data_IF_604061246194
#
_entry.id   IF_604061246194
#
_cell.length_a   1.000
_cell.length_b   1.000
_cell.length_c   1.000
_cell.angle_alpha   90.00
_cell.angle_beta   90.00
_cell.angle_gamma   90.00
#
_symmetry.space_group_name_H-M   'P 1'
#
loop_
_entity.id
_entity.type
_entity.pdbx_description
1 polymer ?
#
# COMPACT_ATOMS: atom_id res chain seq x y z
N UNK A 1 -16.75 42.95 103.89
CA UNK A 1 -17.99 43.17 102.57
C UNK A 1 -16.99 43.41 101.12
N UNK A 2 -16.17 44.51 101.01
CA UNK A 2 -15.11 45.07 100.13
C UNK A 2 -13.84 44.05 99.47
N UNK A 3 -13.38 43.20 100.76
CA UNK A 3 -12.91 41.65 100.27
C UNK A 3 -13.24 40.68 99.22
N UNK A 4 -14.34 40.49 99.61
CA UNK A 4 -15.43 39.66 98.57
C UNK A 4 -16.28 40.38 97.44
N UNK A 5 -15.90 41.61 97.30
CA UNK A 5 -16.04 42.38 95.67
C UNK A 5 -14.74 42.40 94.69
N UNK A 6 -13.49 42.76 95.59
CA UNK A 6 -12.68 42.36 94.96
C UNK A 6 -12.12 41.28 94.53
N UNK A 7 -12.73 40.01 95.46
CA UNK A 7 -12.37 39.07 94.89
C UNK A 7 -13.36 38.60 93.10
N UNK A 8 -14.59 38.90 93.92
CA UNK A 8 -15.77 38.41 92.55
C UNK A 8 -15.15 38.91 91.41
N UNK A 9 -14.49 40.34 91.86
CA UNK A 9 -14.12 41.63 90.23
C UNK A 9 -12.88 40.65 89.65
N UNK A 10 -12.16 40.25 90.44
CA UNK A 10 -11.09 39.29 90.20
C UNK A 10 -11.02 37.94 89.64
N UNK A 11 -12.41 37.10 89.57
CA UNK A 11 -12.83 35.84 89.42
C UNK A 11 -13.93 36.38 88.33
N UNK A 12 -14.78 37.39 87.98
CA UNK A 12 -14.80 38.05 86.66
C UNK A 12 -13.65 38.36 85.77
N UNK A 13 -12.66 38.92 85.61
CA UNK A 13 -11.99 39.03 84.97
C UNK A 13 -11.00 37.77 84.38
N UNK A 14 -10.82 36.98 85.66
CA UNK A 14 -10.10 35.41 84.80
C UNK A 14 -11.07 34.73 84.47
N UNK A 15 -12.56 34.81 84.07
CA UNK A 15 -13.65 34.19 83.96
C UNK A 15 -13.28 34.64 82.19
N UNK A 16 -13.55 35.95 82.42
CA UNK A 16 -13.47 37.19 80.80
C UNK A 16 -12.16 36.43 80.14
N UNK A 17 -11.22 36.57 80.92
CA UNK A 17 -10.09 36.35 80.10
C UNK A 17 -9.92 34.94 78.98
N UNK A 18 -10.38 33.83 79.72
CA UNK A 18 -10.34 32.52 79.72
C UNK A 18 -11.47 32.04 79.10
N UNK A 19 -12.97 32.78 78.75
CA UNK A 19 -13.87 33.11 77.90
C UNK A 19 -12.98 33.62 76.35
N UNK A 20 -12.23 34.88 76.17
CA UNK A 20 -11.48 35.15 74.98
C UNK A 20 -10.70 33.93 75.22
N UNK A 21 -9.87 33.72 75.55
CA UNK A 21 -8.81 32.86 75.42
C UNK A 21 -9.63 31.64 74.16
N UNK A 22 -10.71 30.68 74.93
CA UNK A 22 -11.38 29.77 74.07
C UNK A 22 -12.18 30.49 72.75
N UNK A 23 -12.27 31.20 72.43
CA UNK A 23 -12.96 32.06 71.30
C UNK A 23 -11.88 32.58 70.07
N UNK A 24 -10.53 32.79 70.93
CA UNK A 24 -9.37 33.03 69.84
C UNK A 24 -9.18 31.43 69.31
N UNK A 25 -8.70 30.11 70.26
CA UNK A 25 -8.50 28.95 70.24
C UNK A 25 -9.37 28.28 69.43
N UNK A 26 -10.80 28.73 69.06
CA UNK A 26 -12.57 28.50 68.38
C UNK A 26 -11.97 28.56 67.11
N UNK A 27 -11.58 30.04 66.93
CA UNK A 27 -10.81 31.02 65.92
C UNK A 27 -10.29 30.46 64.83
N UNK A 28 -8.81 29.97 65.90
CA UNK A 28 -7.28 29.31 64.92
C UNK A 28 -8.07 27.95 64.47
N UNK A 29 -8.84 27.20 65.45
CA UNK A 29 -9.26 25.90 65.18
C UNK A 29 -10.31 25.53 63.44
N UNK A 30 -11.19 26.98 63.86
CA UNK A 30 -11.67 26.64 62.18
C UNK A 30 -11.19 27.08 61.05
N UNK A 31 -10.29 28.26 60.90
CA UNK A 31 -9.06 28.97 60.32
C UNK A 31 -8.47 27.33 59.64
N UNK A 32 -7.94 26.94 60.41
CA UNK A 32 -7.20 25.38 59.98
C UNK A 32 -7.80 24.31 59.58
N UNK A 33 -9.15 23.70 60.07
CA UNK A 33 -10.49 23.47 58.93
C UNK A 33 -10.59 23.47 58.14
N UNK A 34 -10.68 25.12 57.50
CA UNK A 34 -11.35 25.93 56.29
C UNK A 34 -9.78 25.58 55.36
N UNK A 35 -8.80 25.80 55.92
CA UNK A 35 -7.01 25.66 55.15
C UNK A 35 -7.52 24.30 54.61
N UNK A 36 -7.61 23.08 55.20
CA UNK A 36 -7.53 21.66 55.30
C UNK A 36 -8.97 21.53 53.77
N UNK A 37 -9.91 21.69 54.63
CA UNK A 37 -10.87 21.93 53.06
C UNK A 37 -10.26 22.59 51.62
N UNK A 38 -9.53 23.20 51.68
CA UNK A 38 -9.71 23.95 50.55
C UNK A 38 -8.08 23.04 50.26
N UNK A 39 -7.13 22.96 50.70
CA UNK A 39 -6.59 21.86 50.55
C UNK A 39 -6.56 20.29 49.62
N UNK A 40 -7.84 20.18 50.46
CA UNK A 40 -8.41 18.69 50.03
C UNK A 40 -9.20 18.77 48.44
N UNK A 41 -9.76 20.47 48.29
CA UNK A 41 -10.42 20.23 46.93
C UNK A 41 -9.13 20.70 46.11
N UNK A 42 -8.25 21.16 46.48
CA UNK A 42 -7.23 21.88 45.21
C UNK A 42 -6.75 20.55 45.05
N UNK A 43 -6.26 19.48 46.01
CA UNK A 43 -5.86 18.14 45.53
C UNK A 43 -6.61 17.24 44.59
N UNK A 44 -8.27 17.18 45.00
CA UNK A 44 -9.06 16.43 43.98
C UNK A 44 -8.89 17.34 42.20
N UNK A 45 -8.93 18.42 42.50
CA UNK A 45 -8.40 19.38 41.27
C UNK A 45 -7.22 18.52 40.27
N UNK A 46 -6.46 18.83 41.43
CA UNK A 46 -5.13 17.78 40.50
C UNK A 46 -5.29 16.70 40.16
N UNK A 47 -5.86 15.86 41.18
CA UNK A 47 -5.66 14.97 40.51
C UNK A 47 -6.70 14.97 39.19
N UNK A 48 -7.71 15.09 38.74
CA UNK A 48 -8.87 15.26 37.93
C UNK A 48 -8.03 15.75 36.44
N UNK A 49 -7.13 16.85 36.93
CA UNK A 49 -6.48 17.25 35.66
C UNK A 49 -5.44 16.02 35.30
N UNK A 50 -4.75 15.59 36.21
CA UNK A 50 -3.69 14.39 35.81
C UNK A 50 -4.01 13.49 34.87
N UNK A 51 -5.48 13.01 35.56
CA UNK A 51 -6.53 11.59 34.56
C UNK A 51 -6.77 12.61 33.38
N UNK A 52 -7.59 13.68 33.14
CA UNK A 52 -7.73 14.10 32.03
C UNK A 52 -6.17 14.16 30.96
N UNK A 53 -5.62 15.05 31.70
CA UNK A 53 -3.86 14.53 30.64
C UNK A 53 -3.48 13.33 30.16
N UNK A 54 -3.60 12.01 31.04
CA UNK A 54 -3.51 11.05 30.95
C UNK A 54 -4.24 10.56 29.45
N UNK A 55 -5.41 10.92 29.56
CA UNK A 55 -6.80 10.35 28.64
C UNK A 55 -6.51 11.41 27.22
N UNK A 56 -6.33 12.55 27.81
CA UNK A 56 -5.58 13.20 26.18
C UNK A 56 -4.83 12.46 25.84
N UNK A 57 -3.92 12.45 26.08
CA UNK A 57 -2.03 11.43 25.58
C UNK A 57 -2.60 9.97 24.62
N UNK A 58 -3.85 9.37 25.67
CA UNK A 58 -4.11 7.95 25.00
C UNK A 58 -5.16 8.59 23.85
N UNK A 59 -5.54 9.48 23.99
CA UNK A 59 -6.28 10.14 22.59
C UNK A 59 -5.31 10.20 21.41
N UNK A 60 -4.80 10.81 21.71
CA UNK A 60 -3.46 11.07 21.04
C UNK A 60 -3.02 9.98 20.56
N UNK A 61 -2.27 8.97 20.77
CA UNK A 61 -1.96 8.17 20.94
C UNK A 61 -2.47 7.04 19.93
N UNK A 62 -3.88 7.13 20.28
CA UNK A 62 -4.88 6.53 19.16
C UNK A 62 -5.25 7.05 17.88
N UNK A 63 -5.42 8.54 17.90
CA UNK A 63 -5.39 9.04 16.83
C UNK A 63 -4.02 9.16 15.64
N UNK A 64 -3.11 9.06 16.50
CA UNK A 64 -1.60 8.87 15.83
C UNK A 64 -1.68 7.23 15.23
N UNK A 65 -2.12 6.29 15.33
CA UNK A 65 -1.87 4.88 15.52
C UNK A 65 -3.22 4.58 14.36
N UNK A 66 -4.54 5.19 14.20
CA UNK A 66 -5.04 5.41 13.29
C UNK A 66 -4.80 6.03 11.97
N UNK A 67 -4.33 7.07 12.51
CA UNK A 67 -3.42 7.59 11.20
C UNK A 67 -2.03 6.69 10.21
N UNK A 68 -1.65 6.14 11.09
CA UNK A 68 -0.75 5.03 10.42
C UNK A 68 -1.44 3.79 9.86
N UNK A 69 -2.48 3.72 10.18
CA UNK A 69 -2.97 2.38 9.56
C UNK A 69 -4.30 2.56 8.55
N UNK A 70 -4.56 3.80 8.27
CA UNK A 70 -5.47 4.83 7.30
C UNK A 70 -4.76 4.76 5.97
N UNK A 71 -3.00 5.19 6.58
CA UNK A 71 -2.01 5.13 5.65
C UNK A 71 -1.47 4.44 4.80
N UNK A 72 -1.66 3.11 5.67
CA UNK A 72 -0.90 1.80 5.42
C UNK A 72 -2.06 0.87 4.51
N UNK A 73 -3.54 1.06 4.52
CA UNK A 73 -4.64 0.96 3.87
C UNK A 73 -4.33 1.67 2.51
N UNK A 74 -4.79 3.17 2.47
CA UNK A 74 -4.18 3.61 1.50
C UNK A 74 -3.52 3.24 -0.04
N UNK A 75 -2.41 2.91 0.53
CA UNK A 75 -0.65 2.69 0.02
C UNK A 75 -1.19 0.94 -0.38
N UNK A 76 -1.48 0.45 0.21
CA UNK A 76 -1.97 -0.99 -0.13
C UNK A 76 -3.18 -0.88 -1.54
N UNK A 77 -4.31 -0.08 -1.18
CA UNK A 77 -5.28 0.18 -2.01
C UNK A 77 -4.82 0.52 -3.59
N UNK A 78 -4.07 1.28 -2.88
CA UNK A 78 -3.39 2.70 -4.38
C UNK A 78 -2.50 1.45 -5.43
N UNK A 79 -2.15 0.55 -5.10
CA UNK A 79 -1.09 -0.39 -5.27
C UNK A 79 -2.11 -1.68 -6.21
N UNK A 80 -2.73 -1.96 -4.93
CA UNK A 80 -3.90 -3.23 -5.85
C UNK A 80 -5.02 -2.79 -7.01
N UNK A 81 -5.05 -1.07 -7.16
CA UNK A 81 -6.31 -0.58 -8.05
C UNK A 81 -5.22 -0.95 -9.09
N UNK A 82 -3.72 -0.42 -8.93
CA UNK A 82 -2.68 -0.04 -10.23
C UNK A 82 -3.17 -1.10 -10.86
N UNK A 83 -2.63 -2.56 -9.86
CA UNK A 83 -2.53 -4.41 -10.47
C UNK A 83 -3.62 -4.57 -11.05
N UNK A 84 -4.49 -3.85 -10.67
CA UNK A 84 -5.93 -4.27 -11.17
C UNK A 84 -6.53 -3.65 -12.80
N UNK A 85 -5.84 -2.56 -12.60
CA UNK A 85 -6.82 -1.65 -13.64
C UNK A 85 -5.07 -1.99 -14.78
N UNK A 86 -4.09 -2.74 -14.54
CA UNK A 86 -3.19 -3.37 -15.19
C UNK A 86 -3.63 -4.98 -15.58
N UNK A 87 -4.10 -5.42 -14.98
CA UNK A 87 -4.85 -6.74 -15.66
C UNK A 87 -6.39 -6.24 -16.36
N UNK A 88 -6.57 -5.87 -16.30
CA UNK A 88 -7.81 -5.51 -16.88
C UNK A 88 -7.53 -4.69 -18.08
N UNK A 89 -6.59 -3.90 -18.42
CA UNK A 89 -6.11 -3.26 -19.45
C UNK A 89 -5.68 -3.90 -20.58
N UNK A 90 -4.86 -5.18 -19.61
CA UNK A 90 -4.05 -6.13 -20.69
C UNK A 90 -4.68 -7.13 -21.38
N UNK A 91 -6.12 -7.40 -20.25
CA UNK A 91 -7.29 -8.48 -20.37
C UNK A 91 -7.92 -7.78 -21.87
N UNK A 92 -8.46 -6.91 -21.59
CA UNK A 92 -9.10 -5.68 -23.15
C UNK A 92 -8.37 -5.65 -24.15
N UNK A 93 -7.00 -5.46 -24.25
CA UNK A 93 -5.99 -5.40 -25.27
C UNK A 93 -6.37 -6.58 -25.97
N UNK A 94 -5.56 -7.80 -25.23
CA UNK A 94 -5.65 -9.27 -25.51
C UNK A 94 -6.48 -9.66 -26.54
N UNK A 95 -7.85 -9.52 -25.03
CA UNK A 95 -9.03 -10.01 -25.98
C UNK A 95 -9.80 -9.11 -27.16
N UNK A 96 -9.52 -8.31 -27.26
CA UNK A 96 -9.59 -7.17 -28.54
C UNK A 96 -8.95 -7.80 -29.89
N UNK A 97 -7.51 -8.26 -29.56
CA UNK A 97 -6.57 -8.69 -30.25
C UNK A 97 -7.01 -10.52 -31.00
N UNK A 98 -7.29 -10.92 -30.05
CA UNK A 98 -8.00 -12.02 -30.57
C UNK A 98 -9.38 -12.14 -31.42
N UNK A 99 -10.27 -11.31 -30.78
CA UNK A 99 -11.79 -10.83 -31.68
C UNK A 99 -11.31 -10.12 -33.09
N UNK A 100 -10.11 -9.08 -33.45
CA UNK A 100 -9.71 -8.87 -34.47
C UNK A 100 -9.01 -10.32 -34.97
N UNK A 101 -8.41 -11.31 -34.56
CA UNK A 101 -7.94 -12.45 -35.03
C UNK A 101 -8.58 -13.09 -36.06
N UNK A 102 -9.51 -13.01 -35.14
CA UNK A 102 -10.96 -14.05 -35.94
C UNK A 102 -12.01 -13.44 -36.88
N UNK A 103 -12.27 -12.20 -36.69
CA UNK A 103 -12.91 -11.46 -37.38
C UNK A 103 -12.31 -10.92 -38.83
N UNK A 104 -11.04 -11.01 -38.60
CA UNK A 104 -10.20 -10.95 -39.98
C UNK A 104 -10.20 -11.62 -41.05
N UNK A 105 -10.76 -12.90 -40.33
CA UNK A 105 -11.11 -14.02 -40.99
C UNK A 105 -10.93 -14.12 -42.62
N UNK A 106 -8.59 -14.32 -42.49
CA UNK A 106 -8.50 -13.94 -44.12
C UNK A 106 -9.13 -14.96 -45.30
N UNK A 107 -9.48 -14.11 -46.01
CA UNK A 107 -10.19 -14.71 -47.95
C UNK A 107 -9.20 -15.79 -47.86
N UNK A 108 -9.53 -17.33 -47.47
CA UNK A 108 -8.85 -18.36 -48.06
C UNK A 108 -8.81 -19.36 -46.95
N UNK A 109 -9.66 -19.44 -45.17
CA UNK A 109 -9.90 -20.70 -44.82
C UNK A 109 -11.36 -20.69 -44.87
N UNK A 110 -12.43 -19.99 -45.08
CA UNK A 110 -13.54 -20.48 -45.48
C UNK A 110 -14.18 -20.28 -46.26
N UNK A 111 -13.44 -19.51 -47.57
CA UNK A 111 -14.25 -19.63 -48.85
C UNK A 111 -13.12 -20.66 -49.87
N UNK A 112 -13.96 -21.17 -50.06
CA UNK A 112 -13.86 -22.51 -51.45
C UNK A 112 -13.19 -21.33 -52.40
N UNK A 113 -12.09 -21.82 -52.43
CA UNK A 113 -11.80 -21.24 -54.31
C UNK A 113 -13.01 -19.99 -54.82
N UNK A 114 -12.11 -18.86 -55.32
CA UNK A 114 -12.81 -17.90 -56.40
C UNK A 114 -12.98 -19.27 -57.72
N UNK A 115 -13.94 -19.48 -58.10
CA UNK A 115 -14.04 -19.87 -59.91
C UNK A 115 -12.81 -20.08 -60.67
N UNK A 116 -11.99 -20.38 -60.72
CA UNK A 116 -10.68 -20.55 -61.78
C UNK A 116 -11.45 -21.16 -63.13
N UNK A 117 -12.69 -20.96 -63.40
CA UNK A 117 -13.46 -21.10 -64.61
C UNK A 117 -14.00 -19.96 -65.32
N UNK A 118 -13.47 -18.76 -64.53
CA UNK A 118 -13.89 -17.28 -65.22
C UNK A 118 -12.72 -16.53 -65.70
N UNK A 119 -11.11 -16.81 -65.64
CA UNK A 119 -10.00 -16.43 -65.94
C UNK A 119 -9.59 -16.82 -66.70
N UNK A 120 -10.12 -17.53 -67.93
CA UNK A 120 -9.91 -18.16 -68.89
C UNK A 120 -9.88 -17.43 -70.46
N UNK A 121 -10.01 -16.04 -70.31
CA UNK A 121 -10.08 -15.33 -71.50
C UNK A 121 -9.59 -13.56 -70.65
N UNK A 122 -8.45 -13.36 -71.05
CA UNK A 122 -7.75 -11.96 -71.72
C UNK A 122 -5.93 -12.30 -71.60
N UNK A 123 -5.21 -11.50 -72.64
CA UNK A 123 -3.98 -12.70 -73.16
C UNK A 123 -2.69 -11.60 -72.44
N UNK A 124 -2.15 -12.60 -71.91
CA UNK A 124 -0.29 -12.48 -71.95
C UNK A 124 0.03 -10.82 -72.20
N UNK A 125 -0.05 -10.46 -70.67
CA UNK A 125 0.98 -9.47 -70.46
C UNK A 125 0.82 -8.56 -69.15
N UNK A 126 0.04 -9.41 -68.34
CA UNK A 126 0.13 -9.12 -67.15
C UNK A 126 0.63 -10.32 -65.98
N UNK A 127 1.12 -11.08 -66.15
CA UNK A 127 1.26 -12.08 -65.33
C UNK A 127 2.56 -11.78 -63.99
N UNK A 128 3.10 -11.29 -64.57
CA UNK A 128 4.44 -10.87 -63.38
C UNK A 128 4.22 -10.17 -62.54
N UNK A 129 3.55 -9.22 -62.89
CA UNK A 129 2.69 -8.16 -62.04
C UNK A 129 1.75 -8.81 -60.74
N UNK A 130 1.08 -9.61 -61.05
CA UNK A 130 0.14 -10.36 -60.27
C UNK A 130 0.53 -11.44 -59.30
N UNK A 131 2.12 -12.03 -59.72
CA UNK A 131 2.24 -12.95 -58.88
C UNK A 131 3.21 -12.53 -57.80
N UNK A 132 4.10 -11.44 -57.95
CA UNK A 132 4.62 -10.49 -56.73
C UNK A 132 3.59 -10.48 -55.89
N UNK A 133 2.10 -10.10 -56.05
CA UNK A 133 1.28 -9.26 -55.41
C UNK A 133 0.72 -10.52 -54.60
N UNK A 134 0.82 -11.27 -54.80
CA UNK A 134 0.13 -12.81 -54.07
C UNK A 134 1.26 -13.42 -53.12
N UNK A 135 2.81 -13.30 -53.13
CA UNK A 135 4.11 -13.71 -52.37
C UNK A 135 3.80 -12.74 -51.40
N UNK A 136 4.38 -11.19 -51.32
CA UNK A 136 3.80 -10.03 -50.41
C UNK A 136 2.93 -10.80 -49.52
N UNK A 137 1.74 -10.91 -49.83
CA UNK A 137 0.48 -10.89 -48.79
C UNK A 137 0.36 -12.20 -48.08
N UNK A 138 1.17 -13.06 -48.45
CA UNK A 138 1.40 -14.18 -47.72
C UNK A 138 2.03 -14.76 -46.81
N UNK A 139 3.27 -13.90 -47.02
CA UNK A 139 4.22 -12.81 -45.88
C UNK A 139 3.97 -11.83 -45.00
N UNK A 140 3.25 -11.48 -45.36
CA UNK A 140 2.58 -9.88 -44.59
C UNK A 140 1.76 -10.49 -43.80
N UNK A 141 0.72 -11.29 -44.00
CA UNK A 141 -0.04 -12.02 -42.97
C UNK A 141 0.22 -13.19 -42.24
N UNK A 142 1.35 -14.05 -42.73
CA UNK A 142 2.45 -14.43 -41.74
C UNK A 142 3.25 -13.83 -40.49
N UNK A 143 3.39 -12.29 -41.05
CA UNK A 143 3.81 -11.32 -40.31
C UNK A 143 2.99 -10.55 -38.96
N UNK A 144 1.71 -10.74 -39.51
CA UNK A 144 0.61 -10.24 -38.76
C UNK A 144 0.32 -10.97 -37.36
N UNK A 145 0.24 -12.26 -38.23
CA UNK A 145 -0.27 -13.96 -37.28
C UNK A 145 0.77 -13.70 -36.15
N UNK A 146 1.77 -13.77 -36.38
CA UNK A 146 3.16 -13.72 -35.30
C UNK A 146 3.11 -12.46 -34.68
N UNK A 147 2.62 -11.56 -34.94
CA UNK A 147 2.67 -10.57 -33.96
C UNK A 147 1.82 -10.36 -33.13
N UNK A 148 0.58 -11.00 -33.65
CA UNK A 148 -0.54 -10.50 -33.28
C UNK A 148 -0.66 -11.69 -31.79
N UNK A 149 -0.38 -12.90 -32.52
CA UNK A 149 0.51 -13.87 -31.02
C UNK A 149 1.35 -13.70 -30.51
N UNK A 150 2.19 -13.10 -30.14
CA UNK A 150 3.29 -12.01 -29.39
C UNK A 150 2.40 -11.22 -28.65
N UNK A 151 1.77 -10.03 -28.87
CA UNK A 151 0.48 -9.67 -28.31
C UNK A 151 -0.43 -10.43 -27.42
N UNK A 152 -1.23 -11.39 -28.05
CA UNK A 152 -1.89 -12.07 -26.95
C UNK A 152 -1.12 -12.38 -25.73
N UNK A 153 0.09 -13.40 -26.20
CA UNK A 153 0.61 -13.99 -24.92
C UNK A 153 1.32 -13.37 -24.28
N UNK A 154 2.23 -11.86 -24.48
CA UNK A 154 2.37 -10.72 -23.65
C UNK A 154 1.58 -10.10 -22.38
N UNK A 155 0.22 -9.71 -23.49
CA UNK A 155 -0.98 -9.10 -22.53
C UNK A 155 -2.02 -10.76 -21.55
N UNK A 156 -1.76 -11.64 -21.62
CA UNK A 156 -2.29 -12.54 -21.00
C UNK A 156 -0.94 -13.28 -19.28
N UNK A 157 0.26 -12.78 -20.03
CA UNK A 157 1.58 -13.18 -19.08
C UNK A 157 1.13 -11.72 -17.85
N UNK A 158 1.38 -10.99 -18.44
CA UNK A 158 0.79 -9.44 -17.61
C UNK A 158 -0.63 -9.74 -16.82
N UNK A 159 -1.43 -10.26 -17.78
CA UNK A 159 -2.64 -10.44 -16.97
C UNK A 159 -2.44 -11.26 -15.66
N UNK A 160 -2.09 -12.81 -15.93
CA UNK A 160 -1.54 -13.88 -14.86
C UNK A 160 -0.70 -13.50 -14.01
N UNK A 161 0.53 -12.44 -14.07
CA UNK A 161 1.20 -11.82 -13.22
C UNK A 161 0.82 -10.85 -12.17
N UNK A 162 -0.03 -9.76 -12.70
CA UNK A 162 -0.79 -9.01 -11.88
C UNK A 162 -1.91 -10.01 -11.15
N UNK A 163 -2.57 -10.91 -11.06
CA UNK A 163 -3.72 -11.87 -10.52
C UNK A 163 -2.56 -12.62 -9.49
N UNK A 164 -1.68 -12.83 -10.05
CA UNK A 164 -0.70 -13.84 -9.32
C UNK A 164 -0.36 -12.72 -8.06
N UNK A 165 0.02 -11.88 -8.17
CA UNK A 165 0.67 -10.78 -7.33
C UNK A 165 -0.63 -10.25 -6.82
N UNK A 166 -1.82 -9.84 -7.15
CA UNK A 166 -3.06 -9.43 -6.33
C UNK A 166 -3.38 -11.04 -5.51
N UNK A 167 -2.80 -11.80 -5.70
CA UNK A 167 -3.69 -13.01 -4.47
C UNK A 167 -2.54 -13.32 -3.57
N UNK A 168 -1.49 -12.67 -4.03
CA UNK A 168 -0.15 -12.89 -3.09
C UNK A 168 -0.43 -11.88 -1.81
N UNK A 169 -0.86 -10.81 -2.37
CA UNK A 169 -1.37 -9.30 -1.25
C UNK A 169 -2.31 -9.94 -0.46
N UNK A 170 -3.73 -10.43 -0.96
CA UNK A 170 -4.59 -10.90 -0.42
C UNK A 170 -3.99 -11.81 0.59
N UNK A 171 -3.50 -12.10 0.23
CA UNK A 171 -2.56 -13.43 1.69
C UNK A 171 -2.14 -13.48 2.57
N UNK A 172 -1.45 -12.22 2.40
CA UNK A 172 -0.32 -11.54 3.18
C UNK A 172 -1.24 -10.75 3.94
N UNK A 173 -2.35 -10.07 3.74
CA UNK A 173 -3.77 -8.99 4.01
C UNK A 173 -4.82 -9.95 4.76
N UNK A 174 -4.90 -11.19 4.56
CA UNK A 174 -5.65 -12.00 5.56
C UNK A 174 -5.20 -12.53 6.13
N UNK A 175 -3.67 -13.19 6.09
CA UNK A 175 -2.92 -13.03 7.08
C UNK A 175 -2.62 -12.06 8.61
N UNK A 176 -2.58 -10.93 8.17
CA UNK A 176 -2.48 -9.62 8.90
C UNK A 176 -3.82 -9.71 9.77
N UNK A 177 -5.11 -9.92 9.13
CA UNK A 177 -6.36 -9.86 9.58
C UNK A 177 -6.63 -10.84 10.70
N UNK A 178 -6.36 -12.03 10.78
CA UNK A 178 -6.25 -13.45 11.26
C UNK A 178 -5.61 -14.14 12.51
N UNK A 179 -4.71 -12.98 12.59
CA UNK A 179 -3.68 -14.09 13.98
C UNK A 179 -3.17 -13.03 14.87
N UNK A 180 -3.31 -14.09 15.97
CA UNK A 180 -2.48 -13.71 17.13
C UNK A 180 -1.15 -13.99 17.42
N UNK A 181 0.00 -13.61 17.07
CA UNK A 181 1.73 -13.71 17.28
C UNK A 181 2.38 -14.28 16.38
N UNK A 182 1.31 -15.46 15.97
CA UNK A 182 2.26 -16.94 15.86
C UNK A 182 3.21 -17.09 14.83
N UNK A 183 3.40 -16.19 13.68
CA UNK A 183 4.17 -15.94 12.96
C UNK A 183 5.07 -15.45 12.89
N UNK A 184 5.29 -15.01 14.02
CA UNK A 184 6.65 -13.90 14.59
C UNK A 184 8.13 -14.29 13.92
N UNK A 185 8.23 -15.89 14.02
CA UNK A 185 9.65 -16.34 14.01
C UNK A 185 10.39 -16.08 12.39
N UNK A 186 9.42 -15.64 11.91
CA UNK A 186 10.21 -15.54 9.99
C UNK A 186 10.60 -14.12 10.14
N UNK A 187 9.41 -12.83 10.73
CA UNK A 187 10.04 -11.51 10.78
C UNK A 187 10.76 -11.17 11.77
N UNK A 188 11.08 -11.88 12.73
CA UNK A 188 11.90 -11.52 13.91
C UNK A 188 13.01 -11.95 13.81
N UNK A 189 13.12 -13.00 12.64
CA UNK A 189 14.64 -12.88 12.15
C UNK A 189 15.36 -11.92 10.88
N UNK A 190 14.44 -11.01 10.71
CA UNK A 190 14.34 -10.24 9.64
C UNK A 190 14.32 -8.92 10.71
N UNK A 191 13.95 -8.38 11.95
CA UNK A 191 13.53 -8.02 12.62
C UNK A 191 13.86 -7.73 13.91
N UNK A 192 15.03 -8.56 14.65
CA UNK A 192 15.68 -8.90 15.95
C UNK A 192 15.62 -7.60 17.35
N UNK A 193 15.35 -6.12 16.76
CA UNK A 193 14.91 -5.64 17.87
C UNK A 193 13.55 -4.52 17.61
N UNK A 194 12.33 -5.53 16.86
CA UNK A 194 11.18 -5.18 17.11
C UNK A 194 10.82 -3.57 16.70
N UNK A 195 11.41 -2.96 16.36
CA UNK A 195 11.43 -2.09 15.77
C UNK A 195 10.55 -1.41 14.79
N UNK A 196 10.46 -2.34 13.55
CA UNK A 196 9.90 -1.82 12.87
C UNK A 196 8.03 -1.47 13.05
N UNK A 197 8.11 -0.23 13.70
CA UNK A 197 6.10 -0.08 12.87
C UNK A 197 5.62 0.03 12.31
N UNK A 198 4.45 -1.53 12.40
CA UNK A 198 3.73 -2.22 12.16
C UNK A 198 3.19 -1.57 10.41
N UNK A 199 3.49 0.15 10.83
CA UNK A 199 2.93 0.99 9.71
C UNK A 199 3.81 0.11 8.24
N UNK A 200 5.17 0.08 8.61
CA UNK A 200 6.11 0.15 7.29
C UNK A 200 5.76 -1.80 6.55
N UNK A 201 5.33 -2.62 7.58
CA UNK A 201 5.67 -4.05 6.94
C UNK A 201 5.27 -4.18 5.81
N UNK A 202 3.83 -3.59 5.30
CA UNK A 202 3.44 -3.75 3.37
C UNK A 202 4.39 -3.26 3.05
N UNK A 203 5.54 -2.04 3.37
CA UNK A 203 6.54 -1.84 1.99
C UNK A 203 7.34 -2.66 2.50
N UNK A 204 8.26 -3.08 3.55
CA UNK A 204 9.26 -4.42 3.06
C UNK A 204 8.89 -5.12 2.40
N UNK A 205 7.89 -5.59 2.41
CA UNK A 205 7.18 -6.71 1.75
C UNK A 205 6.94 -6.59 0.72
N UNK A 206 6.73 -5.10 0.02
CA UNK A 206 6.13 -5.05 -1.28
C UNK A 206 7.64 -4.58 -2.04
N UNK A 207 8.64 -4.51 -1.33
CA UNK A 207 10.16 -4.02 -1.39
C UNK A 207 10.63 -5.37 -1.76
N UNK A 208 10.78 -6.41 -1.43
CA UNK A 208 11.46 -7.53 -1.03
C UNK A 208 10.99 -8.25 -1.97
N UNK A 209 9.57 -8.41 -2.59
CA UNK A 209 8.76 -9.41 -3.02
C UNK A 209 7.59 -8.88 -4.03
N UNK A 210 7.87 -7.90 -4.58
CA UNK A 210 6.64 -7.31 -5.29
C UNK A 210 7.11 -6.11 -6.56
N UNK A 211 8.09 -5.35 -5.89
CA UNK A 211 8.20 -4.51 -6.38
C UNK A 211 9.31 -4.64 -7.79
N UNK A 212 10.05 -5.56 -7.58
CA UNK A 212 11.02 -5.93 -8.98
C UNK A 212 10.07 -6.35 -9.93
N UNK A 213 9.33 -7.52 -9.88
CA UNK A 213 7.95 -7.87 -10.54
C UNK A 213 7.05 -7.32 -11.08
N UNK A 214 6.90 -6.09 -10.29
CA UNK A 214 5.63 -5.01 -10.49
C UNK A 214 7.05 -4.00 -12.09
N UNK A 215 7.87 -3.89 -11.33
CA UNK A 215 8.88 -2.59 -12.19
C UNK A 215 9.19 -4.11 -13.79
N UNK A 216 9.19 -5.26 -13.61
CA UNK A 216 9.23 -5.89 -15.15
C UNK A 216 8.09 -6.40 -15.53
N UNK A 217 6.84 -5.99 -14.91
CA UNK A 217 5.62 -6.30 -15.49
C UNK A 217 5.31 -4.80 -16.24
N UNK A 218 5.71 -3.60 -15.25
CA UNK A 218 5.37 -2.31 -16.32
C UNK A 218 5.67 -1.99 -17.51
N UNK A 219 7.30 -2.46 -17.60
CA UNK A 219 8.26 -2.92 -18.29
C UNK A 219 7.77 -2.80 -19.48
N UNK A 220 7.49 -4.32 -19.45
CA UNK A 220 7.07 -5.26 -20.63
C UNK A 220 5.46 -5.08 -20.92
N UNK A 221 4.49 -4.67 -20.26
CA UNK A 221 3.24 -3.97 -20.54
C UNK A 221 3.56 -2.77 -21.92
N UNK A 222 4.27 -2.12 -21.01
CA UNK A 222 5.17 -0.73 -22.27
C UNK A 222 5.47 -1.00 -23.18
N UNK A 223 5.76 -1.92 -23.45
CA UNK A 223 6.66 -2.36 -24.47
C UNK A 223 5.54 -3.44 -25.55
N UNK A 224 4.76 -3.69 -24.48
CA UNK A 224 3.74 -4.44 -25.43
C UNK A 224 2.90 -3.54 -25.93
N UNK A 225 2.49 -1.89 -25.74
CA UNK A 225 1.69 -1.23 -25.84
C UNK A 225 1.73 -0.68 -28.17
N UNK A 226 3.06 -0.46 -28.30
CA UNK A 226 3.36 -0.11 -29.48
C UNK A 226 3.49 -1.47 -30.32
N UNK A 227 3.55 -2.69 -30.02
CA UNK A 227 3.74 -3.58 -30.50
C UNK A 227 2.02 -4.17 -30.78
N UNK A 228 1.24 -3.83 -30.02
CA UNK A 228 -0.12 -4.16 -29.97
C UNK A 228 -0.81 -2.75 -31.14
N UNK A 229 -0.31 -1.66 -31.54
CA UNK A 229 -0.57 -1.05 -32.55
C UNK A 229 0.12 -0.74 -33.67
N UNK A 230 1.12 -1.58 -33.53
CA UNK A 230 1.50 -1.89 -34.81
C UNK A 230 0.85 -3.15 -35.69
N UNK A 231 0.37 -3.88 -34.85
CA UNK A 231 -0.65 -4.97 -35.20
C UNK A 231 -1.81 -5.02 -35.89
N UNK A 232 -2.50 -4.16 -34.87
CA UNK A 232 -3.88 -3.33 -35.48
C UNK A 232 -3.71 -2.18 -37.00
N UNK A 233 -2.11 -1.61 -37.27
CA UNK A 233 -2.14 -0.55 -38.06
C UNK A 233 -2.03 -2.13 -39.62
N UNK A 234 -1.25 -3.45 -39.21
CA UNK A 234 -0.72 -4.28 -39.89
C UNK A 234 -2.34 -5.02 -40.52
N UNK A 235 -3.18 -5.36 -39.31
CA UNK A 235 -4.02 -5.38 -40.04
C UNK A 235 -5.51 -5.09 -40.42
N UNK A 236 -5.07 -3.65 -40.47
CA UNK A 236 -5.99 -2.77 -40.92
C UNK A 236 -5.57 -2.66 -42.72
N UNK A 237 -4.41 -2.72 -42.81
CA UNK A 237 -4.01 -2.74 -44.37
C UNK A 237 -3.77 -4.16 -44.50
N UNK A 238 -3.98 -4.84 -44.32
CA UNK A 238 -4.14 -6.48 -44.67
C UNK A 238 -6.00 -6.37 -45.22
N UNK A 239 -6.26 -5.57 -44.56
CA UNK A 239 -8.28 -5.67 -44.96
C UNK A 239 -8.70 -4.60 -45.91
N UNK A 240 -7.70 -3.42 -45.95
CA UNK A 240 -7.46 -2.43 -47.16
C UNK A 240 -6.64 -2.71 -47.90
N UNK A 241 -5.99 -4.36 -48.47
CA UNK A 241 -5.42 -4.28 -49.53
C UNK A 241 -5.69 -3.33 -51.04
N UNK A 242 -6.75 -3.72 -51.30
CA UNK A 242 -7.69 -3.24 -52.30
C UNK A 242 -7.36 -1.79 -52.66
N UNK A 243 -7.06 -0.81 -51.64
CA UNK A 243 -7.49 0.68 -51.73
C UNK A 243 -5.98 0.97 -50.76
N UNK A 244 -5.05 1.55 -51.53
CA UNK A 244 -3.87 1.85 -50.56
C UNK A 244 -4.15 2.73 -49.99
N UNK A 245 -5.19 3.76 -50.68
CA UNK A 245 -5.47 5.46 -49.77
C UNK A 245 -6.31 4.70 -48.55
N UNK A 246 -7.16 4.09 -48.64
CA UNK A 246 -7.95 3.37 -47.57
C UNK A 246 -7.39 3.37 -45.72
N UNK A 247 -6.08 2.24 -46.41
CA UNK A 247 -5.14 1.27 -45.76
C UNK A 247 -4.59 2.22 -44.84
N UNK A 248 -3.74 3.70 -45.79
CA UNK A 248 -2.82 4.72 -44.81
C UNK A 248 -4.02 5.91 -44.47
N UNK A 249 -4.86 6.07 -44.51
CA UNK A 249 -5.78 6.95 -43.71
C UNK A 249 -6.27 6.04 -42.59
N UNK A 250 -6.22 4.90 -42.41
CA UNK A 250 -7.14 4.42 -41.22
C UNK A 250 -5.48 3.37 -40.68
N UNK A 251 -5.09 3.35 -41.00
CA UNK A 251 -3.51 2.84 -40.20
C UNK A 251 -2.58 3.91 -39.82
N UNK A 252 -2.60 5.65 -40.36
CA UNK A 252 -2.07 6.73 -39.75
C UNK A 252 -1.96 6.52 -38.40
N UNK A 253 -3.27 6.52 -37.75
CA UNK A 253 -3.51 6.89 -36.11
C UNK A 253 -2.79 5.74 -35.55
N UNK A 254 -2.55 4.90 -35.80
CA UNK A 254 -2.14 4.15 -35.16
C UNK A 254 -0.36 4.16 -35.09
N UNK A 255 0.29 4.37 -36.55
CA UNK A 255 1.88 4.83 -36.74
C UNK A 255 1.69 5.78 -35.81
N UNK A 256 0.97 7.02 -35.98
CA UNK A 256 1.09 8.40 -34.96
C UNK A 256 1.13 7.66 -33.49
N UNK A 257 0.19 7.24 -33.25
CA UNK A 257 0.18 6.81 -31.30
C UNK A 257 1.47 5.74 -31.06
N UNK A 258 1.97 5.20 -32.11
CA UNK A 258 3.25 4.66 -31.83
C UNK A 258 4.70 5.70 -31.82
N UNK A 259 4.81 6.37 -32.71
CA UNK A 259 5.36 7.33 -32.99
C UNK A 259 5.85 8.25 -31.10
N UNK A 260 4.47 8.39 -31.29
CA UNK A 260 4.26 9.38 -29.80
C UNK A 260 4.84 8.60 -28.43
N UNK A 261 4.38 7.43 -28.62
CA UNK A 261 4.34 6.56 -27.56
C UNK A 261 5.76 6.14 -27.32
N UNK A 262 6.62 6.16 -28.71
CA UNK A 262 8.18 5.90 -28.31
C UNK A 262 8.87 6.84 -27.60
N UNK A 263 8.31 8.28 -28.19
CA UNK A 263 8.91 9.39 -27.66
C UNK A 263 9.04 9.24 -26.52
N UNK A 264 7.79 9.22 -25.49
CA UNK A 264 7.20 9.52 -24.08
C UNK A 264 8.14 8.29 -23.49
N UNK A 265 7.73 7.01 -24.15
CA UNK A 265 8.64 5.70 -23.74
C UNK A 265 9.97 5.51 -23.35
N UNK A 266 10.75 6.36 -23.96
CA UNK A 266 12.39 6.44 -23.45
C UNK A 266 12.53 7.30 -22.22
N UNK A 267 11.97 8.58 -22.19
CA UNK A 267 11.08 9.10 -20.79
C UNK A 267 11.13 8.63 -19.65
N UNK A 268 9.91 7.88 -19.92
CA UNK A 268 9.30 7.08 -19.04
C UNK A 268 10.02 5.90 -18.17
N UNK A 269 10.75 5.38 -19.03
CA UNK A 269 11.55 3.85 -18.95
C UNK A 269 12.83 4.67 -17.87
N UNK A 270 13.48 5.62 -18.54
CA UNK A 270 14.55 5.91 -17.60
C UNK A 270 13.93 6.65 -16.33
N UNK A 271 13.21 7.15 -16.34
CA UNK A 271 12.47 7.83 -14.78
C UNK A 271 11.88 5.92 -13.85
N UNK A 272 11.41 5.41 -14.50
CA UNK A 272 11.40 4.03 -13.89
C UNK A 272 12.52 3.35 -13.40
N UNK A 273 13.41 3.10 -13.98
CA UNK A 273 14.70 2.46 -13.95
C UNK A 273 15.37 3.55 -12.98
N UNK A 274 15.44 4.77 -13.24
CA UNK A 274 16.17 5.57 -12.06
C UNK A 274 15.53 5.79 -10.90
N UNK A 275 14.30 5.80 -10.66
CA UNK A 275 13.35 5.40 -9.13
C UNK A 275 13.56 3.97 -8.77
N UNK A 276 13.59 2.95 -9.37
CA UNK A 276 13.95 1.87 -9.25
C UNK A 276 15.48 1.54 -8.03
N UNK A 277 16.61 2.07 -8.88
CA UNK A 277 17.86 2.30 -8.23
C UNK A 277 17.89 3.00 -7.22
N UNK A 278 17.56 4.28 -7.00
CA UNK A 278 17.31 5.05 -5.75
C UNK A 278 16.57 4.30 -4.99
N UNK A 279 15.52 3.67 -4.88
CA UNK A 279 14.96 2.92 -3.77
C UNK A 279 15.62 1.41 -3.31
N UNK A 280 16.90 1.20 -4.05
CA UNK A 280 17.69 0.08 -3.56
C UNK A 280 18.73 0.97 -3.17
N UNK A 281 18.98 2.07 -3.18
CA UNK A 281 19.98 3.19 -2.91
C UNK A 281 19.89 3.27 -1.39
N UNK A 282 18.09 3.73 -0.97
CA UNK A 282 17.27 4.30 0.21
C UNK A 282 17.20 3.05 0.67
N UNK A 283 16.84 1.61 0.51
CA UNK A 283 17.02 0.56 1.25
C UNK A 283 18.08 0.36 1.80
N UNK A 284 18.72 0.39 0.93
CA UNK A 284 20.49 -0.39 1.39
C UNK A 284 21.00 1.07 2.36
N UNK A 285 20.89 2.06 2.27
CA UNK A 285 20.94 3.17 3.51
C UNK A 285 20.07 2.97 4.77
N UNK A 286 18.64 2.51 4.62
CA UNK A 286 18.22 1.78 6.01
C UNK A 286 19.01 0.97 6.32
N UNK A 287 19.04 0.18 5.47
CA UNK A 287 19.70 -1.47 6.54
C UNK A 287 21.05 -1.25 6.98
N UNK A 288 21.81 -0.10 6.63
CA UNK A 288 23.18 0.28 7.29
C UNK A 288 22.71 1.32 8.20
N UNK A 289 21.67 1.94 8.30
CA UNK A 289 21.66 2.69 10.02
C UNK A 289 20.75 2.26 10.65
N UNK A 290 19.88 0.94 9.79
CA UNK A 290 19.12 -0.10 11.17
C UNK A 290 20.58 -0.88 11.65
N UNK A 291 21.57 -1.33 11.00
CA UNK A 291 23.18 -1.59 11.34
C UNK A 291 23.74 -0.88 12.44
N UNK A 292 23.77 0.11 12.62
CA UNK A 292 24.80 1.13 13.33
C UNK A 292 24.11 1.43 14.39
N UNK A 293 22.21 1.64 14.28
CA UNK A 293 21.59 1.87 15.53
C UNK A 293 21.91 0.64 16.52
N UNK A 294 22.06 -0.56 16.33
CA UNK A 294 21.48 -1.90 16.49
C UNK A 294 23.60 -2.07 17.47
N UNK A 295 24.16 -1.73 16.78
CA UNK A 295 25.66 -1.35 17.21
C UNK A 295 25.85 -0.31 18.40
N UNK A 296 24.98 0.51 18.43
CA UNK A 296 24.84 1.92 19.49
C UNK A 296 24.38 1.13 20.92
N UNK A 297 23.61 0.25 20.96
CA UNK A 297 22.53 -0.49 21.79
C UNK A 297 23.35 -1.54 22.50
N UNK A 298 23.65 -1.71 23.63
CA UNK A 298 23.99 -2.99 24.56
C UNK A 298 22.52 -3.33 25.00
N UNK A 299 22.98 -4.99 24.92
CA UNK A 299 21.59 -5.95 25.10
C UNK A 299 21.32 -5.90 26.64
N UNK A 300 20.18 -4.58 26.79
CA UNK A 300 19.27 -4.68 28.03
C UNK A 300 18.48 -6.33 27.91
N UNK A 301 19.38 -7.45 29.08
CA UNK A 301 18.53 -8.07 29.05
C UNK A 301 18.15 -7.99 30.77
N UNK A 302 17.05 -7.65 30.13
CA UNK A 302 15.71 -7.75 31.85
C UNK A 302 15.04 -8.84 32.06
N UNK A 303 15.84 -9.70 32.46
CA UNK A 303 14.60 -10.72 33.97
C UNK A 303 13.76 -10.07 34.63
N UNK A 304 13.46 -10.31 34.68
CA UNK A 304 12.72 -9.73 36.03
C UNK A 304 13.02 -10.63 37.39
N UNK A 305 13.90 -10.43 38.38
CA UNK A 305 14.09 -11.05 39.32
C UNK A 305 12.77 -10.83 40.21
N UNK A 306 12.06 -11.24 40.56
CA UNK A 306 11.24 -11.17 41.73
C UNK A 306 9.70 -11.32 41.16
N UNK A 307 9.24 -12.31 41.48
CA UNK A 307 8.35 -13.21 41.70
C UNK A 307 8.45 -14.62 42.49
N UNK A 308 9.28 -14.60 43.57
CA UNK A 308 9.32 -15.64 44.40
C UNK A 308 7.94 -16.26 44.78
N UNK A 309 7.47 -17.54 44.36
CA UNK A 309 6.20 -18.51 44.34
C UNK A 309 6.36 -18.30 46.32
N UNK A 310 5.23 -17.78 46.74
CA UNK A 310 4.68 -17.61 48.17
C UNK A 310 2.99 -18.25 47.80
N UNK A 311 2.38 -19.61 47.34
CA UNK A 311 1.12 -20.14 48.10
C UNK A 311 1.77 -21.69 47.64
N UNK A 312 0.88 -22.42 48.35
CA UNK A 312 0.23 -23.67 48.59
C UNK A 312 0.92 -25.16 49.39
N UNK A 313 1.36 -24.84 50.03
CA UNK A 313 1.08 -26.29 51.26
C UNK A 313 0.45 -26.06 52.51
N UNK A 314 -0.16 -27.28 52.47
CA UNK A 314 -1.45 -27.57 53.93
C UNK A 314 -2.53 -27.07 54.12
N UNK A 315 -3.92 -27.49 53.57
CA UNK A 315 -4.32 -28.62 54.45
C UNK A 315 -5.06 -29.78 53.66
N UNK A 316 -5.00 -31.23 53.51
CA UNK A 316 -5.58 -32.40 54.47
C UNK A 316 -7.20 -32.11 54.48
N UNK A 317 -7.84 -32.84 54.21
CA UNK A 317 -8.66 -33.85 54.92
C UNK A 317 -9.87 -33.49 54.12
N UNK A 318 -10.44 -34.60 53.50
CA UNK A 318 -11.81 -35.45 54.04
C UNK A 318 -11.50 -36.84 52.82
#
# INVERSE_FOLDING_TARGET
REMAQAMAAMVGAAGVRLASDLMDHSIELMKVNLEKERIEREKEHFQLEIEWAKEDSRFRDLQRNWRKLEDKRRRTSEKMTQLSLLARLSALMGGFQVAMFINQGLPGLTDSWPSFANATLSPKGVGTVWYHNWQLQDELIAIWAAISVLVIVVNFSIMIMASLMQLQIAQHTYKEGDFPIHDSERYSAANPDGLIIESQEFLLFWNLTCDHKFIVMMKVFSWGIPLYFASLALGVILKFYMSTVAALISAMPCVAFTRIWWHYHSGLISYITFRAAGADDDAGRYESSIKQEASLTPPQRRVPAGVTQLSGRASRGA
#
